data_IF_992692968087
#
_entry.id   IF_992692968087
#
_cell.length_a   1.000
_cell.length_b   1.000
_cell.length_c   1.000
_cell.angle_alpha   90.00
_cell.angle_beta   90.00
_cell.angle_gamma   90.00
#
_symmetry.space_group_name_H-M   'P 1'
#
loop_
_entity.id
_entity.type
_entity.pdbx_description
1 polymer ?
2 non-polymer ?
3 non-polymer ?
4 non-polymer ?
5 water ?
#
# COMPACT_ATOMS: atom_id res chain seq x y z
N UNK A 1 -15.72 -13.03 4.04
CA UNK A 1 -15.89 -12.38 2.71
C UNK A 1 -16.06 -10.87 2.90
N UNK A 2 -15.51 -10.10 1.95
CA UNK A 2 -15.61 -8.61 1.90
C UNK A 2 -16.11 -8.25 0.51
N UNK A 3 -16.49 -7.00 0.34
CA UNK A 3 -17.00 -6.46 -0.95
C UNK A 3 -15.87 -6.52 -1.98
N UNK A 4 -16.19 -6.97 -3.20
CA UNK A 4 -15.23 -6.93 -4.28
C UNK A 4 -14.99 -5.48 -4.72
N UNK A 5 -13.73 -5.07 -4.83
CA UNK A 5 -13.36 -3.72 -5.29
C UNK A 5 -13.25 -3.69 -6.81
N UNK A 6 -13.69 -2.58 -7.40
CA UNK A 6 -13.58 -2.31 -8.85
C UNK A 6 -13.21 -0.85 -9.05
N UNK A 7 -12.80 -0.51 -10.26
CA UNK A 7 -12.50 0.90 -10.62
C UNK A 7 -13.55 1.33 -11.63
N UNK A 8 -14.15 2.50 -11.42
CA UNK A 8 -14.94 3.19 -12.48
C UNK A 8 -14.45 4.64 -12.54
N UNK A 9 -13.78 5.01 -13.62
CA UNK A 9 -13.18 6.34 -13.76
C UNK A 9 -12.25 6.61 -12.60
N UNK A 10 -12.43 7.70 -11.87
CA UNK A 10 -11.45 8.08 -10.81
C UNK A 10 -11.87 7.53 -9.45
N UNK A 11 -12.81 6.58 -9.39
CA UNK A 11 -13.32 6.02 -8.12
C UNK A 11 -13.01 4.54 -8.01
N UNK A 12 -12.66 4.10 -6.81
CA UNK A 12 -12.73 2.65 -6.43
C UNK A 12 -14.12 2.45 -5.81
N UNK A 13 -14.86 1.45 -6.29
CA UNK A 13 -16.23 1.14 -5.78
C UNK A 13 -16.24 -0.15 -4.93
N UNK A 14 -17.09 -0.14 -3.89
CA UNK A 14 -17.54 -1.33 -3.14
C UNK A 14 -19.05 -1.14 -2.91
N UNK A 15 -19.83 -2.21 -3.02
CA UNK A 15 -21.31 -2.19 -2.80
C UNK A 15 -21.92 -1.03 -3.65
N UNK A 16 -21.46 -0.87 -4.89
CA UNK A 16 -22.00 0.06 -5.91
C UNK A 16 -21.74 1.53 -5.64
N UNK A 17 -20.92 1.88 -4.66
CA UNK A 17 -20.69 3.29 -4.25
C UNK A 17 -19.19 3.55 -4.18
N UNK A 18 -18.71 4.78 -4.43
CA UNK A 18 -17.33 5.07 -4.08
C UNK A 18 -17.05 4.60 -2.63
N UNK A 19 -15.92 3.93 -2.41
CA UNK A 19 -15.51 3.44 -1.07
C UNK A 19 -14.02 3.59 -0.92
N UNK A 20 -13.57 3.80 0.31
CA UNK A 20 -12.14 3.91 0.63
C UNK A 20 -11.91 3.26 1.99
N UNK A 21 -10.68 2.76 2.19
CA UNK A 21 -10.27 1.91 3.33
C UNK A 21 -8.95 2.41 3.85
N UNK A 22 -8.83 2.41 5.18
CA UNK A 22 -7.69 2.99 5.91
C UNK A 22 -7.03 1.90 6.77
N UNK A 23 -5.70 1.86 6.77
CA UNK A 23 -4.96 0.95 7.66
C UNK A 23 -3.45 1.18 7.63
N UNK A 24 -2.69 0.15 7.96
CA UNK A 24 -1.22 0.28 8.11
C UNK A 24 -0.52 -0.53 7.02
N UNK A 25 0.61 0.01 6.56
CA UNK A 25 1.72 -0.74 5.94
C UNK A 25 2.62 -1.30 7.04
N UNK A 26 2.87 -2.61 6.95
CA UNK A 26 4.03 -3.23 7.61
C UNK A 26 5.28 -2.64 6.97
N UNK A 27 6.38 -2.68 7.71
CA UNK A 27 7.72 -2.33 7.21
C UNK A 27 8.16 -3.38 6.20
N UNK A 28 9.29 -3.10 5.56
CA UNK A 28 9.99 -4.14 4.77
C UNK A 28 9.90 -5.50 5.47
N UNK A 29 9.58 -6.54 4.71
CA UNK A 29 9.49 -7.93 5.19
C UNK A 29 10.89 -8.56 5.37
N UNK A 30 11.93 -7.89 4.90
CA UNK A 30 13.26 -8.50 4.64
C UNK A 30 13.83 -9.07 5.93
N UNK A 31 14.48 -10.23 5.81
CA UNK A 31 15.19 -10.94 6.88
C UNK A 31 16.19 -9.99 7.54
N UNK A 32 16.08 -9.87 8.86
CA UNK A 32 16.95 -9.06 9.77
C UNK A 32 16.80 -7.55 9.51
N UNK A 33 15.68 -7.11 8.93
CA UNK A 33 15.40 -5.66 8.79
C UNK A 33 14.51 -5.16 9.94
N UNK A 34 14.01 -6.04 10.84
CA UNK A 34 13.32 -5.55 12.06
C UNK A 34 11.82 -5.54 11.90
N UNK A 35 11.30 -5.32 10.69
CA UNK A 35 9.84 -5.28 10.45
C UNK A 35 9.23 -6.65 10.53
N UNK A 36 10.02 -7.68 10.25
CA UNK A 36 9.52 -9.06 10.02
C UNK A 36 8.76 -9.60 11.24
N UNK A 37 9.11 -9.19 12.46
CA UNK A 37 8.45 -9.77 13.67
C UNK A 37 6.96 -9.43 13.70
N UNK A 38 6.54 -8.37 13.01
CA UNK A 38 5.13 -7.89 13.00
C UNK A 38 4.32 -8.57 11.90
N UNK A 39 4.92 -9.44 11.09
CA UNK A 39 4.20 -10.18 10.02
C UNK A 39 3.49 -11.38 10.65
N UNK A 40 2.35 -11.18 11.33
CA UNK A 40 1.69 -12.31 12.01
C UNK A 40 0.21 -12.01 12.22
N UNK A 41 -0.59 -13.06 12.47
CA UNK A 41 -2.05 -12.98 12.62
C UNK A 41 -2.45 -12.12 13.82
N UNK A 42 -1.64 -12.08 14.88
CA UNK A 42 -2.03 -11.32 16.10
C UNK A 42 -1.97 -9.82 15.82
N UNK A 43 -0.93 -9.35 15.13
CA UNK A 43 -0.86 -7.92 14.72
C UNK A 43 -2.09 -7.59 13.85
N UNK A 44 -2.44 -8.44 12.90
CA UNK A 44 -3.56 -8.17 11.95
C UNK A 44 -4.87 -8.04 12.76
N UNK A 45 -5.16 -8.96 13.69
CA UNK A 45 -6.45 -8.91 14.43
C UNK A 45 -6.41 -7.73 15.41
N UNK A 46 -5.25 -7.36 15.96
CA UNK A 46 -5.14 -6.17 16.85
C UNK A 46 -5.43 -4.89 16.05
N UNK A 47 -4.88 -4.79 14.84
CA UNK A 47 -5.11 -3.59 13.99
C UNK A 47 -6.61 -3.49 13.74
N UNK A 48 -7.27 -4.61 13.47
CA UNK A 48 -8.75 -4.57 13.28
C UNK A 48 -9.47 -4.17 14.58
N UNK A 49 -9.20 -4.85 15.69
CA UNK A 49 -10.02 -4.71 16.92
C UNK A 49 -9.70 -3.40 17.65
N UNK A 50 -8.44 -2.96 17.66
CA UNK A 50 -8.07 -1.78 18.48
C UNK A 50 -8.00 -0.52 17.60
N UNK A 51 -7.52 -0.64 16.35
CA UNK A 51 -7.30 0.53 15.44
C UNK A 51 -8.50 0.71 14.49
N UNK A 52 -9.41 -0.26 14.44
CA UNK A 52 -10.52 -0.35 13.45
C UNK A 52 -9.98 -0.34 12.00
N UNK A 53 -8.79 -0.88 11.75
CA UNK A 53 -8.17 -0.89 10.42
C UNK A 53 -8.99 -1.79 9.49
N UNK A 54 -9.18 -1.41 8.23
CA UNK A 54 -9.82 -2.29 7.22
C UNK A 54 -8.80 -2.67 6.14
N UNK A 55 -7.54 -2.31 6.33
CA UNK A 55 -6.48 -2.47 5.30
C UNK A 55 -5.16 -2.77 6.01
N UNK A 56 -4.42 -3.74 5.49
CA UNK A 56 -3.01 -3.99 5.86
C UNK A 56 -2.19 -4.27 4.58
N UNK A 57 -0.96 -3.72 4.54
CA UNK A 57 -0.05 -3.89 3.38
C UNK A 57 1.15 -4.73 3.82
N UNK A 58 1.37 -5.84 3.13
CA UNK A 58 2.57 -6.68 3.27
C UNK A 58 3.62 -6.13 2.29
N UNK A 59 4.66 -5.50 2.81
CA UNK A 59 5.72 -4.81 2.03
C UNK A 59 6.89 -5.78 1.85
N UNK A 60 6.80 -6.60 0.82
CA UNK A 60 7.78 -7.68 0.56
C UNK A 60 8.97 -7.12 -0.22
N UNK A 61 10.12 -7.08 0.44
CA UNK A 61 11.38 -6.72 -0.21
C UNK A 61 11.70 -7.66 -1.36
N UNK A 62 12.40 -7.17 -2.37
CA UNK A 62 12.65 -7.95 -3.62
C UNK A 62 14.15 -8.14 -3.80
N UNK A 63 14.84 -7.17 -4.41
CA UNK A 63 16.27 -7.28 -4.74
C UNK A 63 17.11 -6.65 -3.63
N UNK A 64 16.48 -5.88 -2.75
CA UNK A 64 17.24 -5.38 -1.56
C UNK A 64 17.67 -6.57 -0.68
N UNK A 65 18.81 -6.42 -0.03
CA UNK A 65 19.38 -7.41 0.94
C UNK A 65 18.28 -8.09 1.78
N UNK A 66 18.32 -9.41 1.88
CA UNK A 66 17.38 -10.20 2.72
C UNK A 66 15.97 -10.21 2.18
N UNK A 67 15.80 -9.81 0.92
CA UNK A 67 14.49 -9.80 0.24
C UNK A 67 14.17 -11.13 -0.41
N UNK A 68 13.01 -11.17 -1.04
CA UNK A 68 12.36 -12.39 -1.57
C UNK A 68 13.27 -13.11 -2.56
N UNK A 69 14.03 -12.35 -3.38
CA UNK A 69 14.86 -12.97 -4.44
C UNK A 69 15.93 -13.88 -3.81
N UNK A 70 16.51 -13.50 -2.66
CA UNK A 70 17.61 -14.24 -1.99
C UNK A 70 17.09 -15.04 -0.79
N UNK A 71 15.90 -14.74 -0.26
CA UNK A 71 15.34 -15.45 0.92
C UNK A 71 13.85 -15.62 0.70
N UNK A 72 13.42 -16.76 0.13
CA UNK A 72 12.01 -17.03 -0.09
C UNK A 72 11.12 -17.02 1.17
N UNK A 73 11.73 -17.00 2.36
CA UNK A 73 11.00 -16.89 3.64
C UNK A 73 10.15 -15.59 3.68
N UNK A 74 10.58 -14.54 2.98
CA UNK A 74 9.80 -13.29 2.78
C UNK A 74 8.36 -13.64 2.40
N UNK A 75 8.19 -14.61 1.51
CA UNK A 75 6.83 -14.97 1.04
C UNK A 75 6.02 -15.65 2.15
N UNK A 76 6.68 -16.43 3.02
CA UNK A 76 5.97 -17.13 4.13
C UNK A 76 5.37 -16.04 5.04
N UNK A 77 6.10 -14.93 5.23
CA UNK A 77 5.64 -13.82 6.08
C UNK A 77 4.47 -13.08 5.42
N UNK A 78 4.53 -12.93 4.09
CA UNK A 78 3.41 -12.32 3.29
C UNK A 78 2.15 -13.20 3.47
N UNK A 79 2.29 -14.51 3.25
CA UNK A 79 1.26 -15.58 3.40
C UNK A 79 0.55 -15.47 4.75
N UNK A 80 1.31 -15.32 5.84
CA UNK A 80 0.78 -15.21 7.22
C UNK A 80 -0.18 -14.03 7.32
N UNK A 81 0.25 -12.88 6.82
CA UNK A 81 -0.53 -11.61 6.84
C UNK A 81 -1.77 -11.76 5.93
N UNK A 82 -1.59 -12.26 4.72
CA UNK A 82 -2.71 -12.38 3.76
C UNK A 82 -3.75 -13.33 4.36
N UNK A 83 -3.32 -14.50 4.83
CA UNK A 83 -4.23 -15.47 5.49
C UNK A 83 -4.98 -14.78 6.64
N UNK A 84 -4.24 -14.05 7.49
CA UNK A 84 -4.80 -13.35 8.67
C UNK A 84 -5.78 -12.25 8.24
N UNK A 85 -5.42 -11.42 7.26
CA UNK A 85 -6.35 -10.43 6.69
C UNK A 85 -7.63 -11.13 6.23
N UNK A 86 -7.52 -12.28 5.54
CA UNK A 86 -8.73 -12.90 4.96
C UNK A 86 -9.61 -13.39 6.11
N UNK A 87 -8.98 -13.90 7.18
CA UNK A 87 -9.68 -14.49 8.33
C UNK A 87 -10.40 -13.37 9.08
N UNK A 88 -9.85 -12.15 9.03
CA UNK A 88 -10.37 -10.97 9.76
C UNK A 88 -11.21 -10.06 8.84
N UNK A 89 -11.49 -10.47 7.61
CA UNK A 89 -12.35 -9.74 6.61
C UNK A 89 -11.79 -8.33 6.43
N UNK A 90 -10.48 -8.23 6.27
CA UNK A 90 -9.69 -6.99 6.06
C UNK A 90 -9.10 -7.07 4.66
N UNK A 91 -9.02 -5.93 3.95
CA UNK A 91 -8.29 -5.83 2.66
C UNK A 91 -6.79 -5.96 2.99
N UNK A 92 -6.11 -6.71 2.12
CA UNK A 92 -4.64 -6.92 2.20
C UNK A 92 -3.98 -6.59 0.87
N UNK A 93 -3.00 -5.71 0.93
CA UNK A 93 -2.14 -5.37 -0.22
C UNK A 93 -0.91 -6.29 -0.20
N UNK A 94 -0.74 -7.06 -1.27
CA UNK A 94 0.53 -7.77 -1.56
C UNK A 94 1.39 -6.81 -2.39
N UNK A 95 2.39 -6.22 -1.74
CA UNK A 95 3.28 -5.18 -2.30
C UNK A 95 4.64 -5.80 -2.69
N UNK A 96 4.94 -5.78 -3.99
CA UNK A 96 6.29 -6.04 -4.57
C UNK A 96 7.18 -4.84 -4.31
N UNK A 97 7.80 -4.83 -3.13
CA UNK A 97 8.37 -3.62 -2.52
C UNK A 97 9.74 -3.36 -3.13
N UNK A 98 9.76 -2.95 -4.40
CA UNK A 98 11.02 -2.68 -5.18
C UNK A 98 11.01 -1.24 -5.68
N UNK A 99 12.21 -0.66 -5.82
CA UNK A 99 12.43 0.61 -6.54
C UNK A 99 12.82 0.37 -8.01
N UNK A 100 12.98 -0.89 -8.44
CA UNK A 100 13.51 -1.26 -9.78
C UNK A 100 12.82 -2.52 -10.26
N UNK A 101 11.51 -2.65 -10.02
CA UNK A 101 10.81 -3.92 -10.29
C UNK A 101 10.97 -4.32 -11.76
N UNK A 102 11.05 -3.37 -12.68
CA UNK A 102 11.12 -3.66 -14.14
C UNK A 102 12.43 -4.39 -14.47
N UNK A 103 13.42 -4.36 -13.56
CA UNK A 103 14.69 -5.12 -13.73
C UNK A 103 14.52 -6.59 -13.26
N UNK A 104 13.38 -6.97 -12.69
CA UNK A 104 13.15 -8.30 -12.09
C UNK A 104 11.78 -8.76 -12.56
N UNK A 105 11.53 -8.56 -13.84
CA UNK A 105 10.17 -8.72 -14.39
C UNK A 105 9.76 -10.20 -14.29
N UNK A 106 10.62 -11.12 -14.74
CA UNK A 106 10.30 -12.58 -14.75
C UNK A 106 9.95 -13.02 -13.31
N UNK A 107 10.70 -12.55 -12.32
CA UNK A 107 10.48 -12.94 -10.90
C UNK A 107 9.14 -12.37 -10.41
N UNK A 108 8.83 -11.11 -10.75
CA UNK A 108 7.54 -10.45 -10.43
C UNK A 108 6.39 -11.26 -11.02
N UNK A 109 6.54 -11.68 -12.27
CA UNK A 109 5.42 -12.35 -12.97
C UNK A 109 5.17 -13.66 -12.22
N UNK A 110 6.23 -14.40 -11.90
CA UNK A 110 6.12 -15.76 -11.32
C UNK A 110 5.45 -15.66 -9.95
N UNK A 111 5.88 -14.69 -9.15
CA UNK A 111 5.33 -14.40 -7.81
C UNK A 111 3.83 -14.02 -7.90
N UNK A 112 3.47 -13.03 -8.73
CA UNK A 112 2.06 -12.60 -8.82
C UNK A 112 1.19 -13.73 -9.38
N UNK A 113 1.73 -14.55 -10.27
CA UNK A 113 1.00 -15.71 -10.81
C UNK A 113 0.69 -16.64 -9.63
N UNK A 114 1.67 -16.90 -8.77
CA UNK A 114 1.49 -17.80 -7.63
C UNK A 114 0.45 -17.16 -6.70
N UNK A 115 0.53 -15.85 -6.45
CA UNK A 115 -0.40 -15.20 -5.49
C UNK A 115 -1.83 -15.22 -6.06
N UNK A 116 -1.96 -14.99 -7.36
CA UNK A 116 -3.26 -15.00 -8.08
C UNK A 116 -3.88 -16.38 -7.95
N UNK A 117 -3.10 -17.44 -8.22
CA UNK A 117 -3.60 -18.84 -8.16
C UNK A 117 -4.08 -19.14 -6.74
N UNK A 118 -3.32 -18.76 -5.71
CA UNK A 118 -3.69 -19.10 -4.31
C UNK A 118 -4.86 -18.23 -3.82
N UNK A 119 -4.83 -16.91 -4.07
CA UNK A 119 -5.70 -15.94 -3.36
C UNK A 119 -6.68 -15.20 -4.29
N UNK A 120 -6.65 -15.45 -5.59
CA UNK A 120 -7.43 -14.70 -6.60
C UNK A 120 -8.93 -14.68 -6.31
N UNK A 121 -9.46 -15.71 -5.64
CA UNK A 121 -10.92 -15.89 -5.40
C UNK A 121 -11.35 -15.11 -4.16
N UNK A 122 -10.41 -14.61 -3.35
CA UNK A 122 -10.73 -13.78 -2.17
C UNK A 122 -10.82 -12.32 -2.59
N UNK A 123 -11.91 -11.62 -2.24
CA UNK A 123 -12.10 -10.19 -2.57
C UNK A 123 -11.15 -9.30 -1.75
N UNK A 124 -10.51 -9.87 -0.73
CA UNK A 124 -9.65 -9.11 0.23
C UNK A 124 -8.39 -8.64 -0.49
N UNK A 125 -7.95 -9.40 -1.49
CA UNK A 125 -6.56 -9.29 -1.99
C UNK A 125 -6.45 -8.16 -3.01
N UNK A 126 -5.42 -7.35 -2.81
CA UNK A 126 -5.03 -6.22 -3.68
C UNK A 126 -3.56 -6.42 -4.07
N UNK A 127 -3.27 -6.47 -5.37
CA UNK A 127 -1.91 -6.64 -5.92
C UNK A 127 -1.27 -5.26 -6.12
N UNK A 128 -0.09 -5.03 -5.53
CA UNK A 128 0.71 -3.80 -5.79
C UNK A 128 2.05 -4.21 -6.40
N UNK A 129 2.25 -4.02 -7.71
CA UNK A 129 3.23 -4.75 -8.54
C UNK A 129 4.56 -3.98 -8.55
N UNK A 130 4.58 -2.76 -8.05
CA UNK A 130 5.78 -1.88 -8.21
C UNK A 130 5.70 -0.73 -7.20
N UNK A 131 6.15 -0.99 -5.97
CA UNK A 131 6.12 0.00 -4.86
C UNK A 131 6.40 1.43 -5.34
N UNK A 132 7.67 1.72 -5.66
CA UNK A 132 8.14 3.12 -5.84
C UNK A 132 9.17 3.19 -6.96
N UNK A 133 8.72 3.25 -8.23
CA UNK A 133 9.61 3.51 -9.33
C UNK A 133 10.39 4.80 -9.05
N UNK A 134 11.59 4.91 -9.62
CA UNK A 134 12.43 6.11 -9.43
C UNK A 134 12.16 7.10 -10.56
N UNK A 135 13.16 7.87 -10.99
CA UNK A 135 13.00 8.93 -12.01
C UNK A 135 13.10 8.26 -13.39
N UNK A 136 12.09 7.48 -13.74
CA UNK A 136 12.06 6.66 -14.99
C UNK A 136 10.79 7.00 -15.76
N UNK A 137 10.76 6.66 -17.05
CA UNK A 137 9.67 6.96 -18.00
C UNK A 137 8.46 6.14 -17.59
N UNK A 138 7.29 6.78 -17.49
CA UNK A 138 6.02 6.02 -17.36
C UNK A 138 5.80 5.18 -18.62
N UNK A 139 5.77 5.84 -19.78
CA UNK A 139 5.38 5.17 -21.06
C UNK A 139 6.41 4.12 -21.46
N UNK A 140 7.70 4.37 -21.22
CA UNK A 140 8.80 3.55 -21.78
C UNK A 140 9.33 2.50 -20.78
N UNK A 141 9.20 2.72 -19.46
CA UNK A 141 9.77 1.79 -18.45
C UNK A 141 8.68 1.14 -17.58
N UNK A 142 7.88 1.93 -16.87
CA UNK A 142 6.88 1.37 -15.91
C UNK A 142 5.73 0.71 -16.68
N UNK A 143 5.09 1.41 -17.61
CA UNK A 143 3.84 0.90 -18.23
C UNK A 143 4.03 -0.49 -18.84
N UNK A 144 5.10 -0.74 -19.63
CA UNK A 144 5.30 -2.06 -20.26
C UNK A 144 5.55 -3.19 -19.24
N UNK A 145 6.25 -2.90 -18.14
CA UNK A 145 6.38 -3.85 -17.00
C UNK A 145 4.99 -4.13 -16.44
N UNK A 146 4.22 -3.06 -16.21
CA UNK A 146 2.85 -3.12 -15.69
C UNK A 146 2.01 -3.99 -16.63
N UNK A 147 2.07 -3.72 -17.94
CA UNK A 147 1.24 -4.48 -18.91
C UNK A 147 1.53 -5.98 -18.78
N UNK A 148 2.81 -6.36 -18.79
CA UNK A 148 3.29 -7.75 -18.70
C UNK A 148 2.79 -8.40 -17.40
N UNK A 149 2.95 -7.74 -16.25
CA UNK A 149 2.54 -8.33 -14.95
C UNK A 149 1.02 -8.38 -14.85
N UNK A 150 0.32 -7.35 -15.31
CA UNK A 150 -1.17 -7.32 -15.26
C UNK A 150 -1.72 -8.46 -16.11
N UNK A 151 -1.19 -8.63 -17.32
CA UNK A 151 -1.64 -9.69 -18.26
C UNK A 151 -1.59 -11.02 -17.53
N UNK A 152 -0.46 -11.28 -16.84
CA UNK A 152 -0.22 -12.56 -16.12
C UNK A 152 -1.21 -12.72 -14.96
N UNK A 153 -1.44 -11.68 -14.15
CA UNK A 153 -2.45 -11.75 -13.05
C UNK A 153 -3.83 -11.97 -13.68
N UNK A 154 -4.17 -11.17 -14.68
CA UNK A 154 -5.55 -11.16 -15.24
C UNK A 154 -5.90 -12.48 -15.92
N UNK A 155 -4.92 -13.23 -16.43
CA UNK A 155 -5.18 -14.58 -16.99
C UNK A 155 -5.70 -15.51 -15.89
N UNK A 156 -5.43 -15.21 -14.63
CA UNK A 156 -5.77 -16.09 -13.48
C UNK A 156 -6.87 -15.44 -12.64
N UNK A 157 -6.75 -14.14 -12.37
CA UNK A 157 -7.66 -13.37 -11.49
C UNK A 157 -8.21 -12.19 -12.28
N UNK A 158 -9.42 -12.30 -12.88
CA UNK A 158 -9.91 -11.26 -13.78
C UNK A 158 -10.40 -9.98 -13.09
N UNK A 159 -10.49 -9.95 -11.75
CA UNK A 159 -11.27 -8.90 -11.03
C UNK A 159 -10.39 -8.07 -10.08
N UNK A 160 -9.62 -8.71 -9.22
CA UNK A 160 -9.07 -8.02 -8.02
C UNK A 160 -8.21 -6.82 -8.44
N UNK A 161 -8.18 -5.78 -7.62
CA UNK A 161 -7.49 -4.51 -7.91
C UNK A 161 -6.01 -4.80 -8.14
N UNK A 162 -5.40 -4.05 -9.05
CA UNK A 162 -3.95 -4.03 -9.29
C UNK A 162 -3.58 -2.56 -9.22
N UNK A 163 -2.67 -2.21 -8.32
CA UNK A 163 -2.23 -0.82 -8.11
C UNK A 163 -0.84 -0.73 -8.75
N UNK A 164 -0.62 0.32 -9.54
CA UNK A 164 0.62 0.44 -10.37
C UNK A 164 1.37 1.71 -9.96
N UNK A 165 2.63 1.52 -9.58
CA UNK A 165 3.56 2.59 -9.17
C UNK A 165 3.75 3.58 -10.30
N UNK A 166 4.07 4.80 -9.93
CA UNK A 166 4.16 5.93 -10.88
C UNK A 166 5.54 6.55 -10.70
N UNK A 167 5.98 7.37 -11.67
CA UNK A 167 7.34 7.89 -11.60
C UNK A 167 7.60 8.75 -10.36
N UNK A 168 8.88 8.91 -10.04
CA UNK A 168 9.37 9.81 -8.98
C UNK A 168 8.77 9.36 -7.65
N UNK A 169 9.09 8.13 -7.23
CA UNK A 169 8.68 7.55 -5.93
C UNK A 169 7.16 7.59 -5.86
N UNK A 170 6.49 7.19 -6.95
CA UNK A 170 5.00 7.17 -7.04
C UNK A 170 4.37 8.55 -6.73
N UNK A 171 4.97 9.63 -7.22
CA UNK A 171 4.39 10.99 -7.23
C UNK A 171 3.67 11.33 -8.56
N UNK A 172 4.14 10.84 -9.71
CA UNK A 172 3.78 11.44 -11.02
C UNK A 172 2.51 10.79 -11.54
N UNK A 173 1.46 10.79 -10.73
CA UNK A 173 0.15 10.21 -11.10
C UNK A 173 -0.46 11.01 -12.25
N UNK A 174 -0.13 12.31 -12.36
CA UNK A 174 -0.60 13.16 -13.47
C UNK A 174 -0.02 12.63 -14.78
N UNK A 175 1.26 12.23 -14.77
CA UNK A 175 1.97 11.66 -15.95
C UNK A 175 1.28 10.36 -16.37
N UNK A 176 1.07 9.44 -15.41
CA UNK A 176 0.40 8.15 -15.68
C UNK A 176 -1.00 8.40 -16.27
N UNK A 177 -1.73 9.37 -15.73
CA UNK A 177 -3.09 9.74 -16.18
C UNK A 177 -3.09 10.12 -17.67
N UNK A 178 -1.98 10.65 -18.20
CA UNK A 178 -1.89 11.07 -19.63
C UNK A 178 -1.71 9.86 -20.54
N UNK A 179 -1.34 8.69 -20.01
CA UNK A 179 -1.14 7.44 -20.79
C UNK A 179 -1.61 6.26 -19.97
N UNK A 180 -2.90 6.20 -19.59
CA UNK A 180 -3.34 5.19 -18.65
C UNK A 180 -3.26 3.79 -19.26
N UNK A 181 -3.25 2.78 -18.41
CA UNK A 181 -3.43 1.35 -18.81
C UNK A 181 -4.93 1.19 -19.05
N UNK A 182 -5.32 1.05 -20.31
CA UNK A 182 -6.76 0.98 -20.73
C UNK A 182 -7.12 -0.47 -21.04
N UNK A 183 -6.12 -1.30 -21.28
CA UNK A 183 -6.29 -2.67 -21.78
C UNK A 183 -6.84 -3.65 -20.75
N UNK A 184 -6.88 -3.27 -19.46
CA UNK A 184 -7.29 -4.16 -18.36
C UNK A 184 -8.16 -3.36 -17.38
N UNK A 185 -9.22 -3.99 -16.84
CA UNK A 185 -10.17 -3.37 -15.87
C UNK A 185 -9.55 -3.43 -14.47
N UNK A 186 -10.05 -2.59 -13.56
CA UNK A 186 -9.72 -2.60 -12.12
C UNK A 186 -8.21 -2.41 -11.95
N UNK A 187 -7.68 -1.39 -12.62
CA UNK A 187 -6.30 -0.87 -12.44
C UNK A 187 -6.38 0.53 -11.83
N UNK A 188 -5.70 0.72 -10.71
CA UNK A 188 -5.54 2.02 -10.02
C UNK A 188 -4.05 2.34 -9.95
N UNK A 189 -3.71 3.56 -9.55
CA UNK A 189 -2.34 4.10 -9.69
C UNK A 189 -1.87 4.53 -8.31
N UNK A 190 -0.61 4.27 -8.02
CA UNK A 190 -0.01 4.60 -6.70
C UNK A 190 0.27 6.10 -6.59
N UNK A 191 -0.14 6.68 -5.46
CA UNK A 191 0.31 7.99 -4.95
C UNK A 191 0.92 7.75 -3.56
N UNK A 192 2.11 8.29 -3.34
CA UNK A 192 2.88 8.23 -2.08
C UNK A 192 3.24 9.66 -1.68
N UNK A 193 2.90 10.05 -0.44
CA UNK A 193 3.23 11.38 0.10
C UNK A 193 3.75 11.21 1.52
N UNK A 194 4.65 12.11 1.92
CA UNK A 194 5.29 12.19 3.25
C UNK A 194 5.13 13.65 3.67
N UNK A 195 4.24 13.86 4.63
CA UNK A 195 3.70 15.19 5.00
C UNK A 195 4.80 16.13 5.51
N UNK A 196 5.96 15.61 5.95
CA UNK A 196 7.12 16.46 6.29
C UNK A 196 7.73 17.08 5.05
N UNK A 197 7.46 16.50 3.86
CA UNK A 197 8.12 16.85 2.58
C UNK A 197 7.10 17.32 1.55
N UNK A 198 5.90 16.74 1.53
CA UNK A 198 4.94 16.90 0.41
C UNK A 198 3.67 17.61 0.90
N UNK A 199 3.22 18.65 0.19
CA UNK A 199 1.94 19.28 0.51
C UNK A 199 1.13 19.53 -0.73
N UNK A 200 0.75 20.78 -0.95
CA UNK A 200 -0.22 21.13 -2.02
C UNK A 200 0.35 20.84 -3.40
N UNK A 201 1.67 20.95 -3.58
CA UNK A 201 2.27 20.69 -4.92
C UNK A 201 1.87 19.29 -5.40
N UNK A 202 2.04 18.30 -4.54
CA UNK A 202 1.72 16.90 -4.86
C UNK A 202 0.20 16.71 -4.89
N UNK A 203 -0.55 17.36 -4.01
CA UNK A 203 -2.04 17.28 -4.05
C UNK A 203 -2.52 17.76 -5.42
N UNK A 204 -1.89 18.80 -5.98
CA UNK A 204 -2.33 19.38 -7.28
C UNK A 204 -2.12 18.33 -8.35
N UNK A 205 -1.01 17.59 -8.29
CA UNK A 205 -0.70 16.52 -9.28
C UNK A 205 -1.78 15.42 -9.12
N UNK A 206 -2.12 15.09 -7.87
CA UNK A 206 -3.18 14.10 -7.56
C UNK A 206 -4.53 14.57 -8.16
N UNK A 207 -4.89 15.84 -7.93
CA UNK A 207 -6.16 16.42 -8.46
C UNK A 207 -6.20 16.31 -10.00
N UNK A 208 -5.10 16.64 -10.65
CA UNK A 208 -4.97 16.59 -12.12
C UNK A 208 -5.26 15.17 -12.60
N UNK A 209 -4.68 14.17 -11.95
CA UNK A 209 -4.84 12.73 -12.27
C UNK A 209 -6.31 12.30 -12.10
N UNK A 210 -6.94 12.67 -10.97
CA UNK A 210 -8.38 12.39 -10.71
C UNK A 210 -9.23 13.06 -11.80
N UNK A 211 -8.90 14.31 -12.15
CA UNK A 211 -9.65 15.11 -13.16
C UNK A 211 -9.54 14.40 -14.52
N UNK A 212 -8.40 13.76 -14.77
CA UNK A 212 -8.10 13.05 -16.04
C UNK A 212 -8.69 11.63 -16.00
N UNK A 213 -9.35 11.26 -14.90
CA UNK A 213 -10.19 10.04 -14.85
C UNK A 213 -9.46 8.76 -14.48
N UNK A 214 -8.36 8.82 -13.73
CA UNK A 214 -7.75 7.59 -13.13
C UNK A 214 -8.00 7.57 -11.62
N UNK A 215 -8.10 6.37 -11.04
CA UNK A 215 -8.25 6.13 -9.59
C UNK A 215 -6.87 6.07 -8.92
N UNK A 216 -6.74 6.73 -7.78
CA UNK A 216 -5.51 6.69 -6.96
C UNK A 216 -5.74 5.87 -5.72
N UNK A 217 -4.63 5.38 -5.17
CA UNK A 217 -4.55 4.54 -3.96
C UNK A 217 -3.23 4.85 -3.27
N UNK A 218 -3.33 5.38 -2.07
CA UNK A 218 -2.12 5.77 -1.32
C UNK A 218 -1.69 4.51 -0.56
N UNK A 219 -0.92 3.63 -1.19
CA UNK A 219 -0.42 2.39 -0.57
C UNK A 219 0.67 2.68 0.45
N UNK A 220 1.20 3.90 0.51
CA UNK A 220 2.26 4.25 1.47
C UNK A 220 2.20 5.75 1.67
N UNK A 221 2.12 6.21 2.92
CA UNK A 221 2.18 7.64 3.26
C UNK A 221 2.76 7.77 4.66
N UNK A 222 3.42 8.89 4.91
CA UNK A 222 4.05 9.21 6.19
C UNK A 222 3.64 10.59 6.64
N UNK A 223 3.71 10.80 7.94
CA UNK A 223 3.40 12.08 8.62
C UNK A 223 4.71 12.81 8.86
N UNK A 224 5.83 12.16 8.54
CA UNK A 224 7.21 12.69 8.75
C UNK A 224 7.85 12.94 7.37
N UNK A 225 9.17 13.09 7.28
CA UNK A 225 9.87 13.37 6.00
C UNK A 225 9.80 12.13 5.08
N UNK A 226 10.06 12.33 3.78
CA UNK A 226 10.08 11.25 2.75
C UNK A 226 11.07 10.15 3.14
N UNK A 227 12.12 10.47 3.89
CA UNK A 227 13.17 9.47 4.20
C UNK A 227 12.75 8.58 5.37
N UNK A 228 11.55 8.76 5.95
CA UNK A 228 11.01 7.91 7.02
C UNK A 228 11.46 8.40 8.40
N UNK A 229 12.04 9.58 8.46
CA UNK A 229 12.48 10.16 9.75
C UNK A 229 12.01 11.62 9.85
N UNK A 230 12.23 12.26 10.99
CA UNK A 230 11.87 13.67 11.23
C UNK A 230 10.60 13.81 12.02
N UNK A 231 10.23 15.07 12.29
CA UNK A 231 9.09 15.45 13.13
C UNK A 231 7.77 15.09 12.45
N UNK A 232 6.73 14.86 13.26
CA UNK A 232 5.36 14.66 12.72
C UNK A 232 4.79 16.00 12.24
N UNK A 233 4.34 16.06 11.00
CA UNK A 233 3.72 17.26 10.41
C UNK A 233 2.19 17.12 10.55
N UNK A 234 1.63 17.60 11.66
CA UNK A 234 0.19 17.37 12.01
C UNK A 234 -0.75 18.05 11.03
N UNK A 235 -0.52 19.34 10.81
CA UNK A 235 -1.35 20.23 9.97
C UNK A 235 -1.34 19.71 8.52
N UNK A 236 -0.17 19.45 7.94
CA UNK A 236 -0.09 18.92 6.56
C UNK A 236 -0.75 17.54 6.46
N UNK A 237 -0.52 16.66 7.43
CA UNK A 237 -1.18 15.33 7.49
C UNK A 237 -2.69 15.52 7.43
N UNK A 238 -3.23 16.42 8.23
CA UNK A 238 -4.70 16.65 8.28
C UNK A 238 -5.20 17.14 6.93
N UNK A 239 -4.42 18.00 6.24
CA UNK A 239 -4.74 18.50 4.89
C UNK A 239 -4.82 17.30 3.93
N UNK A 240 -3.88 16.36 4.04
CA UNK A 240 -3.86 15.15 3.16
C UNK A 240 -5.06 14.28 3.51
N UNK A 241 -5.34 14.14 4.80
CA UNK A 241 -6.48 13.27 5.25
C UNK A 241 -7.80 13.79 4.62
N UNK A 242 -8.02 15.11 4.65
CA UNK A 242 -9.24 15.74 4.08
C UNK A 242 -9.29 15.48 2.57
N UNK A 243 -8.17 15.71 1.89
CA UNK A 243 -8.07 15.40 0.45
C UNK A 243 -8.48 13.95 0.16
N UNK A 244 -7.96 13.00 0.94
CA UNK A 244 -8.19 11.55 0.70
C UNK A 244 -9.65 11.19 1.04
N UNK A 245 -10.21 11.78 2.10
CA UNK A 245 -11.64 11.50 2.46
C UNK A 245 -12.52 12.08 1.35
N UNK A 246 -12.27 13.33 0.91
CA UNK A 246 -13.08 14.01 -0.15
C UNK A 246 -13.10 13.15 -1.42
N UNK A 247 -11.95 12.61 -1.82
CA UNK A 247 -11.80 11.87 -3.11
C UNK A 247 -11.91 10.34 -2.91
N UNK A 248 -12.34 9.88 -1.72
CA UNK A 248 -12.45 8.42 -1.39
C UNK A 248 -11.18 7.64 -1.77
N UNK A 249 -10.03 8.08 -1.26
CA UNK A 249 -8.70 7.48 -1.59
C UNK A 249 -8.27 6.61 -0.39
N UNK A 250 -8.05 5.32 -0.64
CA UNK A 250 -7.60 4.34 0.36
C UNK A 250 -6.16 4.65 0.75
N UNK A 251 -5.75 4.30 1.95
CA UNK A 251 -4.47 4.79 2.50
C UNK A 251 -3.91 3.76 3.51
N UNK A 252 -2.61 3.53 3.45
CA UNK A 252 -1.83 2.70 4.39
C UNK A 252 -0.63 3.50 4.86
N UNK A 253 -0.56 3.72 6.16
CA UNK A 253 0.50 4.53 6.78
C UNK A 253 1.78 3.69 6.92
N UNK A 254 2.89 4.35 6.65
CA UNK A 254 4.25 3.79 6.79
C UNK A 254 4.83 4.32 8.09
N UNK A 255 5.18 3.44 9.06
CA UNK A 255 5.09 1.99 8.99
C UNK A 255 4.82 1.40 10.37
N UNK A 256 4.14 0.26 10.38
CA UNK A 256 3.95 -0.59 11.58
C UNK A 256 5.29 -1.27 11.91
N UNK A 257 6.08 -0.61 12.76
CA UNK A 257 7.49 -0.97 13.01
C UNK A 257 7.99 -0.26 14.28
N UNK A 258 9.13 -0.68 14.83
CA UNK A 258 9.64 -0.16 16.13
C UNK A 258 11.06 0.39 16.01
N UNK A 259 11.59 0.46 14.81
CA UNK A 259 12.89 1.11 14.52
C UNK A 259 12.89 2.55 15.05
N UNK A 260 14.05 3.07 15.48
CA UNK A 260 14.14 4.47 15.94
C UNK A 260 14.20 5.37 14.70
N UNK A 261 13.03 5.74 14.20
CA UNK A 261 12.86 6.75 13.12
C UNK A 261 11.44 7.29 13.23
N UNK A 262 11.21 8.53 12.80
CA UNK A 262 9.89 9.20 12.89
C UNK A 262 8.76 8.38 12.30
N UNK A 263 8.99 7.60 11.25
CA UNK A 263 7.84 6.95 10.56
C UNK A 263 7.36 5.74 11.36
N UNK A 264 8.18 5.20 12.26
CA UNK A 264 7.77 4.01 13.05
C UNK A 264 6.48 4.37 13.79
N UNK A 265 5.44 3.53 13.73
CA UNK A 265 4.23 3.70 14.57
C UNK A 265 4.49 3.36 16.05
N UNK A 266 5.48 2.49 16.34
CA UNK A 266 5.65 1.84 17.67
C UNK A 266 6.98 2.23 18.29
N UNK A 267 6.99 2.42 19.61
CA UNK A 267 8.27 2.55 20.36
C UNK A 267 9.07 1.26 20.21
N UNK A 268 10.42 1.31 20.28
CA UNK A 268 11.24 0.11 20.27
C UNK A 268 10.73 -0.89 21.33
N UNK A 269 10.55 -2.13 20.92
CA UNK A 269 10.22 -3.24 21.84
C UNK A 269 8.72 -3.43 21.96
N UNK A 270 7.92 -2.66 21.22
CA UNK A 270 6.45 -2.86 21.18
C UNK A 270 6.19 -4.29 20.75
N UNK A 271 5.28 -4.98 21.43
CA UNK A 271 5.06 -6.43 21.27
C UNK A 271 4.87 -6.82 19.79
N UNK A 272 5.59 -7.85 19.34
CA UNK A 272 5.38 -8.47 18.02
C UNK A 272 3.94 -8.98 17.89
N UNK A 273 3.19 -9.15 18.98
CA UNK A 273 1.83 -9.74 18.88
C UNK A 273 0.73 -8.72 19.16
N UNK A 274 1.01 -7.42 19.08
CA UNK A 274 -0.05 -6.41 19.25
C UNK A 274 -0.32 -6.08 20.71
N UNK A 275 -1.52 -5.55 20.98
CA UNK A 275 -1.98 -5.23 22.35
C UNK A 275 -1.43 -3.93 22.88
N UNK A 276 -0.81 -3.11 22.03
CA UNK A 276 -0.05 -1.91 22.45
C UNK A 276 -0.94 -0.91 23.17
N UNK A 277 -0.52 -0.48 24.35
CA UNK A 277 -1.17 0.67 25.03
C UNK A 277 -0.76 1.93 24.26
N UNK A 278 -1.55 2.99 24.32
CA UNK A 278 -1.32 4.19 23.50
C UNK A 278 0.05 4.80 23.79
N UNK A 279 0.60 4.69 25.00
CA UNK A 279 1.93 5.23 25.34
C UNK A 279 3.07 4.47 24.65
N UNK A 280 2.81 3.34 24.01
CA UNK A 280 3.84 2.60 23.20
C UNK A 280 3.67 2.89 21.69
N UNK A 281 2.83 3.87 21.35
CA UNK A 281 2.80 4.45 20.00
C UNK A 281 3.69 5.69 20.02
N UNK A 282 4.30 5.95 18.89
CA UNK A 282 5.04 7.20 18.64
C UNK A 282 4.02 8.29 18.32
N UNK A 283 4.45 9.54 18.16
CA UNK A 283 3.55 10.60 17.64
C UNK A 283 2.98 10.14 16.29
N UNK A 284 3.81 9.57 15.43
CA UNK A 284 3.32 9.10 14.10
C UNK A 284 2.28 7.99 14.28
N UNK A 285 2.51 7.06 15.21
CA UNK A 285 1.58 5.94 15.37
C UNK A 285 0.25 6.38 15.96
N UNK A 286 0.31 7.26 16.94
CA UNK A 286 -0.91 7.84 17.57
C UNK A 286 -1.72 8.60 16.51
N UNK A 287 -1.07 9.39 15.65
CA UNK A 287 -1.75 10.14 14.56
C UNK A 287 -2.34 9.15 13.56
N UNK A 288 -1.60 8.10 13.22
CA UNK A 288 -2.06 7.09 12.23
C UNK A 288 -3.26 6.32 12.80
N UNK A 289 -3.22 5.97 14.09
CA UNK A 289 -4.33 5.23 14.72
C UNK A 289 -5.58 6.14 14.76
N UNK A 290 -5.40 7.43 15.06
CA UNK A 290 -6.54 8.38 15.13
C UNK A 290 -7.15 8.47 13.72
N UNK A 291 -6.34 8.43 12.68
CA UNK A 291 -6.84 8.62 11.28
C UNK A 291 -7.59 7.37 10.85
N UNK A 292 -6.98 6.21 11.05
CA UNK A 292 -7.53 4.89 10.65
C UNK A 292 -8.83 4.68 11.44
N UNK A 293 -8.83 4.93 12.75
CA UNK A 293 -10.00 4.53 13.57
C UNK A 293 -11.19 5.43 13.25
N UNK A 294 -10.93 6.68 12.84
CA UNK A 294 -11.93 7.69 12.47
C UNK A 294 -12.37 7.62 11.02
N UNK A 295 -11.83 6.70 10.22
CA UNK A 295 -12.04 6.69 8.75
C UNK A 295 -13.50 6.39 8.46
N UNK A 296 -14.17 7.11 7.51
CA UNK A 296 -15.55 6.78 7.14
C UNK A 296 -15.72 5.27 6.85
N UNK A 297 -16.79 4.66 7.37
CA UNK A 297 -17.04 3.20 7.26
C UNK A 297 -17.78 2.88 5.95
N UNK A 298 -18.63 3.79 5.45
CA UNK A 298 -19.45 3.60 4.22
C UNK A 298 -20.50 2.50 4.46
#
# INVERSE_FOLDING_TARGET
MVAPLSVQGNKILANGQPASFSGMSLFWSNTEWGGEKYYNAQVVSWLKSDWNAKLVRAAMGVEDEGGYLTDPANKDRVTQVVDAAIANDMYVIIDWHSHNAHQYQSQAIAFFQEMARKYGANNHVIYEIYNEPLQVSWSNTIKPYAQAVIAAIRAIDPDNLIIVGTPTWSQDVDVAANDPITGYQNIAYTLHFYAGTHGQYLRDKAQTALNRGIALFVTEWGSVNANGDGAVANSETNAWVSFMKTNHISNANWALNDKVEGASALVPGASANGGWVNSQLTASGALAKSIISGWPSYLEHHHHHH
#
